data_IF_435733696484
#
_entry.id   IF_435733696484
#
_cell.length_a   1.000
_cell.length_b   1.000
_cell.length_c   1.000
_cell.angle_alpha   90.00
_cell.angle_beta   90.00
_cell.angle_gamma   90.00
#
_symmetry.space_group_name_H-M   'P 1'
#
loop_
_entity.id
_entity.type
_entity.pdbx_description
1 polymer ?
#
# COMPACT_ATOMS: atom_id res chain seq x y z
N UNK A 1 53.38 56.69 -7.57
CA UNK A 1 52.44 57.03 -7.37
C UNK A 1 51.41 56.47 -5.70
N UNK A 2 51.11 56.99 -4.47
CA UNK A 2 50.59 58.16 -3.93
C UNK A 2 49.51 57.78 -5.16
N UNK A 3 47.90 57.57 -3.76
CA UNK A 3 47.97 58.07 -2.24
C UNK A 3 46.97 57.57 -1.21
N UNK A 4 47.26 57.93 -0.24
CA UNK A 4 45.99 57.65 1.25
C UNK A 4 44.91 57.30 1.33
N UNK A 5 45.11 56.39 2.27
CA UNK A 5 44.20 55.99 3.42
C UNK A 5 43.52 57.18 3.95
N UNK A 6 42.28 57.11 4.62
CA UNK A 6 41.38 56.43 4.91
C UNK A 6 40.02 56.75 5.09
N UNK A 7 38.47 56.26 5.98
CA UNK A 7 37.73 56.72 6.81
C UNK A 7 36.89 56.20 6.81
N UNK A 8 36.64 56.02 8.54
CA UNK A 8 35.15 55.52 9.15
C UNK A 8 34.49 56.37 9.10
N UNK A 9 33.18 56.03 9.23
CA UNK A 9 32.57 57.07 10.01
C UNK A 9 30.73 56.43 9.63
N UNK A 10 30.76 56.10 11.06
CA UNK A 10 28.77 55.99 11.33
C UNK A 10 28.42 56.94 11.00
N UNK A 11 26.87 57.04 10.07
CA UNK A 11 25.44 57.61 11.03
C UNK A 11 24.11 57.01 10.93
N UNK A 12 23.22 56.55 11.43
CA UNK A 12 21.94 56.91 11.68
C UNK A 12 20.72 56.23 10.25
N UNK A 13 20.06 55.61 10.77
CA UNK A 13 18.89 55.11 10.84
C UNK A 13 17.53 56.18 9.79
N UNK A 14 16.80 55.36 9.05
CA UNK A 14 15.32 55.58 9.20
C UNK A 14 14.84 54.23 8.56
N UNK A 15 14.03 53.52 9.43
CA UNK A 15 12.44 52.96 9.22
C UNK A 15 12.23 52.07 7.34
N UNK A 16 12.00 51.15 7.66
CA UNK A 16 11.40 50.22 6.23
C UNK A 16 10.81 48.98 6.25
N UNK A 17 9.75 48.63 6.90
CA UNK A 17 8.86 47.62 6.56
C UNK A 17 9.20 46.19 7.01
N UNK A 18 8.45 45.48 8.37
CA UNK A 18 7.76 44.13 7.93
C UNK A 18 7.97 43.42 7.14
N UNK A 19 8.64 42.44 6.88
CA UNK A 19 8.70 40.94 5.68
C UNK A 19 8.52 40.13 6.97
N UNK A 20 7.62 39.61 7.52
CA UNK A 20 7.05 38.11 7.88
C UNK A 20 7.77 37.16 6.74
N UNK A 21 9.45 36.60 7.48
CA UNK A 21 9.56 35.35 7.14
C UNK A 21 8.84 34.59 7.90
N UNK A 22 8.37 34.14 7.14
CA UNK A 22 7.78 32.31 7.68
C UNK A 22 8.31 31.51 7.61
N UNK A 23 8.51 31.33 8.74
CA UNK A 23 9.78 29.73 9.05
C UNK A 23 8.47 29.03 8.67
N UNK A 24 8.86 28.75 7.19
CA UNK A 24 8.16 27.11 6.86
C UNK A 24 9.09 26.02 7.44
N UNK A 25 8.70 25.96 8.79
CA UNK A 25 9.09 24.58 8.73
C UNK A 25 8.70 23.88 8.14
N UNK A 26 8.90 23.24 7.52
CA UNK A 26 8.61 21.36 6.92
C UNK A 26 8.40 20.89 7.87
N UNK A 27 7.39 20.27 8.69
CA UNK A 27 7.46 19.35 9.40
C UNK A 27 7.19 18.05 9.07
N UNK A 28 8.87 18.01 9.22
CA UNK A 28 9.20 16.36 8.97
C UNK A 28 8.65 15.42 9.81
N UNK A 29 7.97 13.90 9.44
CA UNK A 29 7.39 13.40 10.26
C UNK A 29 8.48 12.52 11.17
N UNK A 30 7.97 12.70 12.16
CA UNK A 30 8.46 11.88 13.50
C UNK A 30 9.01 10.72 13.17
N UNK A 31 10.33 10.24 13.63
CA UNK A 31 10.83 8.65 13.63
C UNK A 31 9.97 7.99 14.64
N UNK A 32 9.92 6.42 14.44
CA UNK A 32 8.95 5.76 14.68
C UNK A 32 9.18 5.72 16.59
N UNK A 33 10.72 5.53 17.25
CA UNK A 33 10.91 5.50 18.33
C UNK A 33 10.87 6.59 19.23
N UNK A 34 10.10 7.70 18.71
CA UNK A 34 9.57 8.67 19.67
C UNK A 34 7.93 8.85 19.19
N UNK A 35 7.31 8.06 19.17
CA UNK A 35 6.36 7.66 18.55
C UNK A 35 5.10 8.13 20.35
N UNK A 36 4.24 8.15 20.76
CA UNK A 36 3.47 8.69 22.27
C UNK A 36 2.94 6.93 22.16
N UNK A 37 3.45 6.76 23.51
CA UNK A 37 2.86 5.53 24.43
C UNK A 37 1.40 4.83 23.79
N UNK A 38 0.34 6.09 24.06
CA UNK A 38 -0.54 6.17 23.41
C UNK A 38 -1.09 5.31 22.22
N UNK A 39 -0.30 5.84 21.06
CA UNK A 39 0.23 5.46 19.66
C UNK A 39 0.23 4.15 19.10
N UNK A 40 1.70 4.02 20.10
CA UNK A 40 2.32 2.85 20.07
C UNK A 40 1.22 1.86 20.43
N UNK A 41 0.51 2.06 21.33
CA UNK A 41 -0.36 0.81 22.17
C UNK A 41 -1.75 1.01 21.29
N UNK A 42 -2.02 1.65 20.50
CA UNK A 42 -3.60 1.29 19.78
C UNK A 42 -3.28 0.62 18.67
N UNK A 43 -1.70 0.49 17.78
CA UNK A 43 -1.61 -0.22 16.89
C UNK A 43 -1.11 -1.79 17.16
N UNK A 44 -0.32 -1.81 18.17
CA UNK A 44 -0.37 -3.31 19.18
C UNK A 44 -1.84 -3.74 19.06
N UNK A 45 -2.90 -2.64 20.15
CA UNK A 45 -4.08 -3.21 19.76
C UNK A 45 -4.54 -3.80 18.83
N UNK A 46 -4.49 -3.15 17.61
CA UNK A 46 -4.85 -3.55 16.22
C UNK A 46 -4.25 -4.84 15.66
N UNK A 47 -3.01 -4.76 15.87
CA UNK A 47 -2.24 -6.03 15.41
C UNK A 47 -2.63 -7.28 16.56
N UNK A 48 -2.77 -7.04 17.07
CA UNK A 48 -3.42 -8.49 18.91
C UNK A 48 -4.87 -8.80 18.22
N UNK A 49 -5.46 -7.93 18.15
CA UNK A 49 -7.00 -8.20 17.53
C UNK A 49 -7.25 -8.77 16.19
N UNK A 50 -6.62 -7.97 15.10
CA UNK A 50 -6.53 -9.03 14.08
C UNK A 50 -5.88 -10.35 13.40
N UNK A 51 -4.86 -10.63 15.04
CA UNK A 51 -4.26 -12.15 14.86
C UNK A 51 -5.29 -12.78 15.70
N UNK A 52 -6.02 -11.80 16.30
CA UNK A 52 -7.07 -13.26 17.04
C UNK A 52 -8.28 -13.46 16.66
N UNK A 53 -8.16 -12.64 15.12
CA UNK A 53 -9.40 -12.56 14.52
C UNK A 53 -10.75 -11.96 15.23
N UNK A 54 -10.46 -11.18 15.90
CA UNK A 54 -11.87 -10.52 16.63
C UNK A 54 -12.19 -9.48 16.20
N UNK A 55 -13.32 -9.80 15.31
CA UNK A 55 -13.99 -8.69 14.34
C UNK A 55 -14.32 -7.88 15.13
N UNK A 56 -15.18 -7.68 16.57
CA UNK A 56 -15.55 -6.96 17.71
C UNK A 56 -14.66 -6.21 17.95
N UNK A 57 -13.32 -6.54 18.75
CA UNK A 57 -12.22 -5.46 18.92
C UNK A 57 -11.43 -4.95 17.95
N UNK A 58 -11.56 -5.60 16.87
CA UNK A 58 -10.48 -4.80 15.23
C UNK A 58 -11.45 -3.59 15.25
N UNK A 59 -12.99 -3.93 15.17
CA UNK A 59 -14.10 -2.98 14.27
C UNK A 59 -14.12 -1.43 15.72
N UNK A 60 -13.67 -1.87 16.86
CA UNK A 60 -13.73 -1.38 17.92
C UNK A 60 -13.16 0.16 17.72
N UNK A 61 -11.80 -0.58 17.25
CA UNK A 61 -10.54 0.89 16.97
C UNK A 61 -10.74 1.47 15.34
N UNK A 62 -11.89 1.65 14.87
CA UNK A 62 -11.91 1.85 13.53
C UNK A 62 -13.32 3.07 14.55
N UNK A 63 -13.62 4.29 13.95
CA UNK A 63 -14.39 5.17 13.92
C UNK A 63 -15.84 4.53 13.34
N UNK A 64 -17.08 5.15 14.15
CA UNK A 64 -18.27 5.24 13.39
C UNK A 64 -18.19 5.89 11.73
N UNK A 65 -17.00 6.84 11.57
CA UNK A 65 -17.27 7.89 10.56
C UNK A 65 -16.32 7.47 10.10
N UNK A 66 -16.09 6.38 9.72
CA UNK A 66 -14.62 5.77 9.11
C UNK A 66 -14.59 6.10 7.55
N UNK A 67 -13.63 6.06 7.13
CA UNK A 67 -13.30 6.12 5.48
C UNK A 67 -12.24 5.46 5.20
N UNK A 68 -12.10 5.00 3.78
CA UNK A 68 -11.14 4.94 2.90
C UNK A 68 -10.67 5.45 1.76
N UNK A 69 -9.20 5.84 1.17
CA UNK A 69 -9.86 6.04 -0.19
C UNK A 69 -10.61 4.99 -1.23
N UNK A 70 -10.21 3.75 -0.95
CA UNK A 70 -10.49 2.89 -1.27
C UNK A 70 -12.25 2.38 -1.36
N UNK A 71 -12.66 3.50 -0.71
CA UNK A 71 -14.71 3.59 -0.64
C UNK A 71 -14.62 2.67 0.61
N UNK A 72 -14.28 2.21 1.75
CA UNK A 72 -14.64 1.23 2.52
C UNK A 72 -14.94 2.03 3.41
N UNK A 73 -16.02 1.84 4.21
CA UNK A 73 -17.19 2.55 5.35
C UNK A 73 -16.66 1.03 6.72
N UNK A 74 -16.92 1.62 7.95
CA UNK A 74 -16.92 0.39 9.18
C UNK A 74 -17.52 -1.11 8.64
N UNK A 75 -18.55 -0.88 7.92
CA UNK A 75 -19.63 -2.30 7.19
C UNK A 75 -18.95 -3.47 6.51
N UNK A 76 -18.76 -1.78 5.43
CA UNK A 76 -17.77 -3.13 4.21
C UNK A 76 -16.37 -3.43 4.69
N UNK A 77 -15.58 -3.06 5.41
CA UNK A 77 -14.53 -2.79 6.40
C UNK A 77 -14.56 -4.48 7.12
N UNK A 78 -16.13 -4.15 7.53
CA UNK A 78 -16.20 -5.91 8.33
C UNK A 78 -16.20 -6.80 7.89
N UNK A 79 -17.25 -6.55 6.74
CA UNK A 79 -17.51 -7.70 6.04
C UNK A 79 -16.30 -8.26 5.50
N UNK A 80 -15.31 -7.53 4.78
CA UNK A 80 -13.82 -7.87 4.06
C UNK A 80 -13.02 -8.48 4.87
N UNK A 81 -13.00 -7.98 6.07
CA UNK A 81 -12.16 -8.77 6.82
C UNK A 81 -12.84 -10.57 7.29
N UNK A 82 -13.96 -10.28 7.75
CA UNK A 82 -14.46 -11.60 7.77
C UNK A 82 -14.98 -12.96 6.40
N UNK A 83 -14.77 -12.08 5.57
CA UNK A 83 -14.54 -12.61 4.13
C UNK A 83 -13.09 -13.43 4.15
N UNK A 84 -12.08 -12.58 4.30
CA UNK A 84 -10.72 -12.74 4.65
C UNK A 84 -10.19 -13.97 5.65
N UNK A 85 -11.05 -13.30 6.89
CA UNK A 85 -10.44 -14.61 8.01
C UNK A 85 -11.12 -15.93 7.63
N UNK A 86 -12.36 -16.19 6.76
CA UNK A 86 -13.07 -17.21 6.48
C UNK A 86 -12.23 -17.82 5.32
N UNK A 87 -11.34 -17.20 4.78
CA UNK A 87 -10.90 -17.83 3.18
C UNK A 87 -9.42 -18.39 3.81
N UNK A 88 -8.79 -17.77 4.57
CA UNK A 88 -7.33 -18.20 5.45
C UNK A 88 -7.68 -17.80 7.07
N UNK A 89 -8.00 -19.21 7.60
CA UNK A 89 -8.50 -19.22 9.25
C UNK A 89 -6.97 -19.46 9.86
N UNK A 90 -6.21 -19.34 8.80
CA UNK A 90 -4.20 -19.01 9.58
C UNK A 90 -4.07 -17.81 9.09
N UNK A 91 -4.42 -16.48 9.53
CA UNK A 91 -3.38 -15.58 9.20
C UNK A 91 -2.66 -14.78 10.48
N UNK A 92 -1.28 -14.41 10.09
CA UNK A 92 -0.50 -13.53 11.04
C UNK A 92 -0.74 -12.07 9.87
N UNK A 93 -0.96 -11.09 11.21
CA UNK A 93 -0.14 -9.84 10.95
C UNK A 93 0.68 -8.88 11.67
N UNK A 94 1.51 -8.35 11.21
CA UNK A 94 2.60 -7.45 11.95
C UNK A 94 2.44 -6.29 11.25
N UNK A 95 2.35 -4.97 12.37
CA UNK A 95 1.89 -3.81 11.47
C UNK A 95 3.06 -2.97 12.34
N UNK A 96 4.20 -2.02 11.59
CA UNK A 96 4.99 -1.59 11.64
C UNK A 96 4.36 0.20 11.68
N UNK A 97 5.08 0.80 12.62
CA UNK A 97 4.81 2.44 12.50
C UNK A 97 6.14 2.68 11.55
N UNK A 98 5.77 3.75 10.38
CA UNK A 98 7.15 4.09 9.56
C UNK A 98 7.65 5.70 10.03
N UNK A 99 6.27 6.55 10.13
CA UNK A 99 6.43 7.40 10.64
C UNK A 99 5.58 8.18 11.40
N UNK A 100 5.09 8.93 12.38
CA UNK A 100 4.47 9.83 12.42
C UNK A 100 4.14 11.47 12.59
N UNK A 101 3.72 11.81 13.31
CA UNK A 101 2.66 13.59 13.11
C UNK A 101 2.14 14.31 14.39
N UNK A 102 2.05 14.79 14.70
CA UNK A 102 0.54 14.95 15.82
C UNK A 102 -0.33 15.96 14.52
N UNK A 103 -1.87 15.93 14.75
CA UNK A 103 -2.60 16.60 14.26
C UNK A 103 -3.55 17.14 15.13
N UNK A 104 -4.59 17.87 14.75
CA UNK A 104 -5.79 18.57 15.86
C UNK A 104 -6.68 17.30 15.85
N UNK A 105 -6.53 16.92 17.48
CA UNK A 105 -7.25 15.52 17.87
C UNK A 105 -6.65 14.41 17.80
N UNK A 106 -5.41 14.44 17.43
CA UNK A 106 -4.74 13.32 17.14
C UNK A 106 -3.11 13.34 16.46
N UNK A 107 -3.47 12.00 15.63
CA UNK A 107 -2.27 11.30 14.93
C UNK A 107 -2.37 11.69 13.48
N UNK A 108 -1.98 11.95 12.81
CA UNK A 108 -1.75 10.79 11.04
C UNK A 108 -0.22 10.16 11.36
N UNK A 109 -0.69 9.05 11.05
CA UNK A 109 0.91 8.20 10.81
C UNK A 109 0.92 7.19 9.02
N UNK A 110 2.05 6.98 8.96
CA UNK A 110 2.27 5.39 8.34
C UNK A 110 2.56 4.52 8.82
N UNK A 111 2.14 3.62 8.48
CA UNK A 111 2.24 2.45 8.50
C UNK A 111 2.58 1.20 7.84
N UNK A 112 3.22 0.26 7.58
CA UNK A 112 3.83 -1.05 7.19
C UNK A 112 2.81 -2.21 7.77
N UNK A 113 1.52 -2.64 6.65
CA UNK A 113 1.17 -3.87 7.50
C UNK A 113 1.77 -5.22 6.32
N UNK A 114 1.83 -6.24 6.95
CA UNK A 114 2.58 -7.44 6.73
C UNK A 114 1.42 -8.22 6.78
N UNK A 115 0.75 -9.23 5.98
CA UNK A 115 -0.22 -10.32 6.12
C UNK A 115 0.56 -11.50 5.75
N UNK A 116 0.50 -12.96 6.18
CA UNK A 116 1.04 -13.75 5.83
C UNK A 116 -0.14 -14.58 5.97
N UNK A 117 -0.50 -15.78 5.49
CA UNK A 117 -1.45 -16.42 5.54
C UNK A 117 -2.08 -17.99 4.93
N UNK A 118 -2.26 -19.24 5.27
CA UNK A 118 -2.81 -20.15 4.58
C UNK A 118 -4.12 -20.95 4.34
N UNK A 119 -4.95 -20.90 3.22
CA UNK A 119 -5.79 -21.49 2.73
C UNK A 119 -5.97 -22.70 2.56
N UNK A 120 -6.55 -23.60 3.80
CA UNK A 120 -6.18 -24.44 3.85
C UNK A 120 -8.01 -25.10 3.40
N UNK A 121 -7.80 -26.58 2.63
CA UNK A 121 -9.31 -27.34 2.41
C UNK A 121 -10.24 -27.39 1.53
N UNK A 122 -8.76 -26.85 0.23
CA UNK A 122 -9.23 -26.67 -1.45
C UNK A 122 -8.57 -27.59 -2.06
N UNK A 123 -8.68 -27.83 -3.14
CA UNK A 123 -7.87 -28.95 -3.94
C UNK A 123 -5.85 -28.80 -3.85
N UNK A 124 -6.28 -27.64 -4.04
CA UNK A 124 -4.56 -27.05 -3.43
C UNK A 124 -4.71 -26.40 -2.40
N UNK A 125 -3.83 -26.57 -1.29
CA UNK A 125 -3.31 -25.07 -0.48
C UNK A 125 -2.55 -24.18 -1.28
N UNK A 126 -2.87 -22.85 -0.85
CA UNK A 126 -2.62 -21.93 -1.53
C UNK A 126 -2.25 -20.63 0.10
N UNK A 127 -1.03 -20.30 -0.20
CA UNK A 127 -0.04 -19.49 0.58
C UNK A 127 -0.61 -17.89 -0.03
N UNK A 128 -0.81 -17.07 1.06
CA UNK A 128 -0.89 -15.63 0.99
C UNK A 128 0.21 -14.66 1.71
N UNK A 129 0.76 -13.88 0.61
CA UNK A 129 1.31 -13.26 1.39
C UNK A 129 1.76 -11.73 1.04
N UNK A 130 0.90 -11.00 1.85
CA UNK A 130 0.46 -9.17 1.55
C UNK A 130 1.48 -8.53 2.29
N UNK A 131 1.87 -7.53 1.24
CA UNK A 131 2.73 -6.02 2.40
C UNK A 131 1.72 -4.23 1.63
N UNK A 132 1.32 -3.90 2.61
CA UNK A 132 0.20 -2.89 2.17
C UNK A 132 1.34 -1.85 3.55
N UNK A 133 1.38 -0.73 2.82
CA UNK A 133 1.83 0.58 3.40
C UNK A 133 0.39 1.39 3.22
N UNK A 134 0.33 2.48 4.52
CA UNK A 134 -0.52 3.36 4.67
C UNK A 134 -0.34 4.45 5.51
N UNK A 135 -1.32 5.51 4.63
CA UNK A 135 -1.32 6.46 5.15
C UNK A 135 -2.87 6.31 6.56
N UNK A 136 -2.55 6.78 7.76
CA UNK A 136 -3.98 6.73 8.45
C UNK A 136 -3.98 7.89 9.11
N UNK A 137 -5.68 8.50 9.40
CA UNK A 137 -5.45 9.25 10.72
C UNK A 137 -6.53 8.55 12.01
N UNK A 138 -5.93 9.11 12.87
CA UNK A 138 -6.04 8.16 14.47
C UNK A 138 -6.90 9.65 15.26
N UNK A 139 -7.73 9.64 15.67
CA UNK A 139 -8.29 10.44 16.70
C UNK A 139 -9.03 9.26 17.94
N UNK A 140 -8.76 10.59 18.97
CA UNK A 140 -8.91 9.40 20.29
C UNK A 140 -9.11 7.91 20.40
N UNK A 141 -7.78 7.41 19.60
CA UNK A 141 -7.47 5.83 19.93
C UNK A 141 -8.23 5.28 18.35
N UNK A 142 -8.74 6.18 17.53
CA UNK A 142 -9.32 5.37 16.67
C UNK A 142 -9.01 5.62 15.18
N UNK A 143 -8.97 4.94 14.50
CA UNK A 143 -8.91 5.09 12.80
C UNK A 143 -10.22 6.02 12.32
N UNK A 144 -9.86 7.13 12.14
CA UNK A 144 -10.90 7.71 11.34
C UNK A 144 -10.93 7.97 9.72
N UNK A 145 -9.36 7.88 9.23
CA UNK A 145 -9.52 7.53 7.70
C UNK A 145 -8.30 6.77 7.43
N UNK A 146 -7.88 6.24 6.88
CA UNK A 146 -7.13 5.70 5.97
C UNK A 146 -7.12 5.97 4.23
N UNK A 147 -5.26 5.75 3.76
CA UNK A 147 -4.78 5.91 2.28
C UNK A 147 -4.04 4.80 2.10
N UNK A 148 -4.51 3.73 1.19
CA UNK A 148 -3.72 2.94 0.70
C UNK A 148 -2.49 3.16 0.12
N UNK A 149 -1.27 3.68 0.29
CA UNK A 149 -0.17 4.56 -0.27
C UNK A 149 0.23 3.48 -1.18
N UNK A 150 0.46 2.09 -0.52
CA UNK A 150 1.06 0.87 -2.24
C UNK A 150 0.84 -0.56 -1.65
N UNK A 151 0.34 -1.47 -2.04
CA UNK A 151 0.19 -2.66 -1.75
C UNK A 151 0.55 -3.41 -3.05
N UNK A 152 0.67 -4.94 -2.50
CA UNK A 152 1.96 -5.74 -3.15
C UNK A 152 1.25 -6.92 -2.79
N UNK A 153 0.73 -7.78 -3.23
CA UNK A 153 -0.26 -9.54 -2.97
C UNK A 153 0.43 -10.59 -3.62
N UNK A 154 0.51 -11.41 -3.04
CA UNK A 154 1.25 -12.34 -3.61
C UNK A 154 0.74 -14.49 -3.12
N UNK A 155 -0.40 -14.68 -4.21
CA UNK A 155 -0.53 -16.13 -4.05
C UNK A 155 -0.15 -17.22 -4.79
N UNK A 156 0.34 -17.91 -3.73
CA UNK A 156 0.85 -19.13 -4.11
C UNK A 156 0.45 -20.61 -3.78
N UNK A 157 0.57 -21.47 -5.26
CA UNK A 157 -0.05 -22.86 -4.38
C UNK A 157 0.35 -23.41 -5.41
N UNK A 158 0.23 -24.98 -5.15
CA UNK A 158 1.17 -26.21 -5.44
C UNK A 158 2.29 -26.65 -4.96
N UNK A 159 3.12 -27.53 -5.75
CA UNK A 159 4.22 -28.05 -4.53
C UNK A 159 5.79 -26.82 -5.31
N UNK A 160 5.44 -26.40 -6.24
CA UNK A 160 6.41 -25.28 -7.23
C UNK A 160 5.87 -24.87 -7.55
N UNK A 161 5.17 -23.42 -6.97
CA UNK A 161 4.78 -22.30 -7.88
C UNK A 161 6.04 -21.50 -8.37
N UNK A 162 6.03 -21.09 -9.47
CA UNK A 162 7.04 -20.16 -10.29
C UNK A 162 7.13 -18.99 -9.74
N UNK A 163 8.57 -19.05 -9.21
CA UNK A 163 9.19 -17.66 -8.40
C UNK A 163 9.14 -16.20 -9.65
N UNK A 164 8.58 -15.45 -9.09
CA UNK A 164 8.04 -14.19 -10.21
C UNK A 164 8.61 -12.77 -9.44
N UNK A 165 9.12 -12.11 -10.50
CA UNK A 165 9.67 -11.02 -9.94
C UNK A 165 8.71 -9.76 -11.01
N UNK A 166 8.12 -8.87 -10.15
CA UNK A 166 7.18 -7.95 -11.01
C UNK A 166 7.81 -6.42 -11.55
N UNK A 167 7.88 -5.98 -12.30
CA UNK A 167 8.40 -4.53 -12.64
C UNK A 167 6.99 -3.54 -13.00
N UNK A 168 6.78 -2.96 -12.20
CA UNK A 168 5.50 -1.70 -12.55
C UNK A 168 5.88 -0.63 -11.74
N UNK A 169 5.82 0.63 -11.81
CA UNK A 169 6.03 1.90 -11.02
C UNK A 169 4.80 1.77 -10.10
N UNK A 170 4.91 2.57 -8.89
CA UNK A 170 4.05 2.70 -7.91
C UNK A 170 3.01 4.02 -8.69
N UNK A 171 3.46 4.67 -9.52
CA UNK A 171 2.49 5.88 -9.66
C UNK A 171 2.99 6.26 -11.15
N UNK A 172 2.07 6.41 -11.37
CA UNK A 172 2.28 7.30 -12.85
C UNK A 172 0.82 8.65 -13.47
N UNK A 173 1.53 9.64 -14.37
CA UNK A 173 0.50 10.79 -14.68
C UNK A 173 -1.05 9.98 -15.39
N UNK A 174 -1.38 10.89 -14.80
CA UNK A 174 -3.14 10.48 -15.71
C UNK A 174 -2.84 10.34 -17.08
N UNK A 175 -3.33 9.66 -18.03
CA UNK A 175 -3.26 9.29 -19.61
C UNK A 175 -1.78 8.58 -19.64
N UNK A 176 -0.98 8.56 -19.20
CA UNK A 176 0.18 7.96 -19.47
C UNK A 176 0.34 6.25 -19.73
N UNK A 177 1.13 5.85 -20.75
CA UNK A 177 1.33 4.19 -20.42
C UNK A 177 2.26 4.06 -19.66
N UNK A 178 2.26 2.70 -18.94
CA UNK A 178 2.69 1.93 -18.53
C UNK A 178 3.56 0.57 -18.76
N UNK A 179 4.59 0.09 -18.41
CA UNK A 179 5.04 -1.30 -18.65
C UNK A 179 4.20 -1.97 -17.45
N UNK A 180 4.07 -3.15 -17.53
CA UNK A 180 3.55 -4.16 -16.15
C UNK A 180 4.16 -5.18 -17.25
N UNK A 181 5.16 -5.74 -16.31
CA UNK A 181 6.17 -7.15 -16.60
C UNK A 181 6.39 -8.13 -15.50
N UNK A 182 5.73 -9.47 -15.64
CA UNK A 182 5.75 -10.36 -14.71
C UNK A 182 6.88 -11.57 -15.22
N UNK A 183 7.73 -11.45 -14.49
CA UNK A 183 8.98 -12.47 -15.22
C UNK A 183 9.39 -13.29 -14.46
N UNK A 184 9.25 -15.00 -14.56
CA UNK A 184 9.57 -15.67 -14.48
C UNK A 184 10.74 -16.35 -14.10
N UNK A 185 11.42 -16.45 -13.25
CA UNK A 185 12.84 -16.47 -12.85
C UNK A 185 13.72 -17.97 -13.19
N UNK A 186 13.05 -19.22 -13.15
CA UNK A 186 13.04 -20.00 -13.30
C UNK A 186 13.12 -20.43 -15.12
N UNK A 187 14.00 -20.71 -15.50
CA UNK A 187 13.97 -21.26 -16.97
C UNK A 187 12.65 -21.95 -17.13
N UNK A 188 12.19 -22.15 -18.30
CA UNK A 188 11.11 -23.17 -18.55
C UNK A 188 11.24 -24.29 -19.18
N UNK A 189 12.57 -24.22 -20.05
CA UNK A 189 12.84 -25.86 -20.20
C UNK A 189 11.91 -26.26 -20.97
N UNK A 190 11.50 -27.21 -21.19
CA UNK A 190 10.36 -28.21 -22.06
C UNK A 190 9.04 -27.91 -21.38
N UNK A 191 8.68 -27.21 -20.50
CA UNK A 191 7.85 -27.05 -19.49
C UNK A 191 6.89 -25.84 -20.32
N UNK A 192 5.31 -25.91 -20.44
CA UNK A 192 4.68 -25.40 -20.58
C UNK A 192 4.36 -23.92 -19.16
N UNK A 193 4.19 -22.60 -19.78
CA UNK A 193 3.83 -21.36 -18.81
C UNK A 193 2.58 -20.74 -18.94
N UNK A 194 1.35 -21.37 -18.40
CA UNK A 194 0.23 -20.30 -18.72
C UNK A 194 0.05 -18.81 -18.04
N UNK A 195 -0.47 -17.94 -18.45
CA UNK A 195 -0.79 -16.76 -17.66
C UNK A 195 -1.68 -15.55 -18.16
N UNK A 196 -1.63 -14.67 -17.26
CA UNK A 196 -2.77 -13.50 -17.68
C UNK A 196 -2.33 -12.94 -17.16
N UNK A 197 -2.66 -11.10 -17.90
CA UNK A 197 -2.77 -10.29 -17.20
C UNK A 197 -4.46 -9.51 -16.86
N UNK A 198 -4.43 -8.22 -15.30
CA UNK A 198 -5.92 -8.02 -15.74
C UNK A 198 -5.50 -6.42 -14.41
N UNK A 199 -6.07 -5.98 -15.52
CA UNK A 199 -6.50 -4.48 -14.26
C UNK A 199 -7.62 -4.37 -14.11
N UNK A 200 -7.90 -3.80 -12.74
CA UNK A 200 -8.79 -3.47 -11.77
C UNK A 200 -9.13 -2.90 -11.24
N UNK A 201 -10.24 -1.76 -11.13
CA UNK A 201 -10.44 -0.84 -9.28
C UNK A 201 -9.79 -1.79 -8.06
N UNK A 202 -9.64 -0.50 -6.99
CA UNK A 202 -8.89 -1.10 -6.09
C UNK A 202 -10.87 -0.51 -5.35
N UNK A 203 -11.42 -0.52 -5.47
CA UNK A 203 -12.38 -0.47 -4.75
C UNK A 203 -12.87 -1.15 -3.45
N UNK A 204 -14.07 -0.76 -2.57
CA UNK A 204 -14.68 -2.30 -1.96
C UNK A 204 -15.52 -2.87 -2.54
N UNK A 205 -15.95 -2.07 -3.82
CA UNK A 205 -16.91 -3.23 -4.29
C UNK A 205 -16.03 -3.94 -5.57
N UNK A 206 -14.84 -4.00 -6.40
CA UNK A 206 -14.18 -4.37 -6.79
C UNK A 206 -13.65 -5.62 -6.39
N UNK A 207 -13.72 -5.91 -5.07
CA UNK A 207 -13.12 -6.57 -3.57
C UNK A 207 -14.10 -8.04 -3.73
N UNK A 208 -15.81 -7.79 -4.05
CA UNK A 208 -16.39 -8.91 -3.97
C UNK A 208 -16.92 -9.36 -5.40
N UNK A 209 -15.78 -8.73 -6.32
CA UNK A 209 -16.73 -8.97 -7.59
C UNK A 209 -15.88 -9.86 -8.28
N UNK A 210 -15.99 -11.61 -8.60
CA UNK A 210 -15.32 -12.18 -9.25
C UNK A 210 -15.44 -11.82 -11.13
N UNK A 211 -14.24 -12.19 -11.86
CA UNK A 211 -13.84 -12.16 -13.09
C UNK A 211 -13.72 -13.16 -13.50
N UNK A 212 -13.84 -13.59 -14.80
CA UNK A 212 -13.57 -14.89 -15.68
C UNK A 212 -12.35 -14.41 -16.02
N UNK A 213 -11.16 -15.35 -16.40
CA UNK A 213 -10.08 -15.31 -16.48
C UNK A 213 -9.45 -16.18 -17.81
N UNK A 214 -8.87 -15.63 -18.83
CA UNK A 214 -8.70 -15.77 -19.81
C UNK A 214 -7.15 -16.18 -20.03
N UNK A 215 -6.51 -17.53 -20.01
CA UNK A 215 -5.27 -18.21 -19.96
C UNK A 215 -5.13 -18.55 -21.24
N UNK A 216 -3.59 -17.45 -21.30
CA UNK A 216 -2.80 -17.50 -22.95
C UNK A 216 -1.57 -18.54 -22.30
N UNK A 217 -1.16 -19.38 -23.92
CA UNK A 217 -0.12 -20.13 -23.49
C UNK A 217 1.27 -18.80 -23.88
N UNK A 218 2.30 -19.01 -22.40
CA UNK A 218 3.22 -18.05 -22.52
C UNK A 218 4.53 -18.75 -23.36
N UNK A 219 4.85 -18.06 -24.28
CA UNK A 219 6.27 -18.04 -25.49
C UNK A 219 7.45 -18.04 -24.81
N UNK A 220 7.29 -17.33 -24.04
CA UNK A 220 8.65 -16.41 -23.14
C UNK A 220 8.21 -16.52 -21.67
N UNK A 221 9.45 -16.69 -20.95
CA UNK A 221 9.25 -16.85 -19.15
C UNK A 221 8.95 -15.72 -18.69
N UNK A 222 7.90 -15.24 -19.21
CA UNK A 222 6.86 -14.31 -18.08
C UNK A 222 6.03 -13.71 -18.93
N UNK A 223 4.87 -12.81 -18.38
CA UNK A 223 4.27 -11.61 -19.30
C UNK A 223 4.70 -10.10 -19.08
N UNK A 224 4.68 -9.83 -20.28
CA UNK A 224 5.02 -8.27 -20.51
C UNK A 224 4.17 -7.48 -21.24
N UNK A 225 3.06 -6.47 -20.73
CA UNK A 225 1.96 -5.72 -20.87
C UNK A 225 2.35 -4.19 -21.15
N UNK A 226 1.72 -3.45 -22.30
CA UNK A 226 1.43 -2.48 -22.04
C UNK A 226 0.47 -1.98 -21.43
N UNK A 227 0.07 -1.29 -20.15
CA UNK A 227 -1.27 -0.66 -19.92
C UNK A 227 -1.09 0.98 -20.35
N UNK A 228 -2.43 1.84 -20.45
CA UNK A 228 -2.54 2.74 -20.46
C UNK A 228 -3.52 3.45 -19.05
N UNK A 229 -2.77 4.38 -18.57
CA UNK A 229 -3.78 5.24 -17.42
C UNK A 229 -4.92 5.43 -17.20
N UNK A 230 -5.89 5.51 -16.63
CA UNK A 230 -6.91 6.86 -16.98
C UNK A 230 -6.89 8.08 -17.11
N UNK A 231 -6.99 9.00 -17.43
CA UNK A 231 -7.01 10.53 -18.05
C UNK A 231 -7.52 11.02 -16.67
N UNK A 232 -8.53 10.84 -15.16
CA UNK A 232 -8.65 11.31 -13.88
C UNK A 232 -7.56 10.40 -13.19
N UNK A 233 -7.37 11.11 -11.98
CA UNK A 233 -6.80 9.84 -11.13
C UNK A 233 -7.86 9.20 -10.31
N UNK A 234 -6.84 7.88 -9.84
CA UNK A 234 -7.27 6.90 -9.54
C UNK A 234 -6.62 6.27 -9.15
N UNK A 235 -6.93 4.91 -8.42
CA UNK A 235 -5.90 3.49 -8.17
C UNK A 235 -6.25 2.02 -8.84
N UNK A 236 -5.52 1.66 -9.37
CA UNK A 236 -5.82 0.14 -10.30
C UNK A 236 -4.79 -1.08 -9.36
N UNK A 237 -5.37 -2.27 -9.10
CA UNK A 237 -4.84 -3.46 -9.52
C UNK A 237 -4.52 -3.92 -10.35
N UNK A 238 -2.85 -4.04 -10.79
CA UNK A 238 -2.50 -4.78 -11.82
C UNK A 238 -2.07 -6.22 -11.36
N UNK A 239 -2.48 -7.19 -12.21
CA UNK A 239 -2.43 -8.36 -11.50
C UNK A 239 -1.76 -9.69 -12.54
N UNK A 240 -1.15 -10.42 -12.65
CA UNK A 240 -0.73 -11.59 -13.36
C UNK A 240 -0.66 -12.99 -12.84
N UNK A 241 -1.46 -13.65 -13.62
CA UNK A 241 -1.71 -15.12 -13.53
C UNK A 241 -0.87 -15.76 -13.97
N UNK A 242 0.30 -16.71 -13.21
CA UNK A 242 0.90 -17.27 -13.59
C UNK A 242 1.37 -18.82 -13.14
N UNK A 243 0.85 -20.00 -14.08
CA UNK A 243 0.26 -21.18 -14.20
C UNK A 243 1.57 -22.18 -14.80
N UNK A 244 1.89 -23.37 -14.11
CA UNK A 244 2.35 -24.17 -14.43
C UNK A 244 1.86 -25.38 -14.05
N UNK A 245 2.43 -27.00 -14.85
CA UNK A 245 2.42 -28.19 -14.01
C UNK A 245 1.89 -28.43 -12.55
N UNK A 246 2.89 -27.54 -11.68
CA UNK A 246 3.06 -28.02 -10.51
C UNK A 246 3.02 -26.90 -9.52
N UNK A 247 2.65 -25.64 -10.03
CA UNK A 247 2.09 -24.21 -9.06
C UNK A 247 1.77 -23.74 -9.81
N UNK A 248 1.10 -22.59 -9.16
CA UNK A 248 0.84 -21.29 -9.50
C UNK A 248 0.76 -20.33 -8.98
N UNK A 249 0.83 -19.12 -9.47
CA UNK A 249 1.20 -17.71 -8.53
C UNK A 249 0.73 -16.47 -9.05
N UNK A 250 0.19 -15.85 -8.30
CA UNK A 250 -0.85 -14.68 -8.36
C UNK A 250 0.05 -13.44 -8.14
N UNK A 251 0.19 -12.56 -8.83
CA UNK A 251 0.66 -11.47 -8.03
C UNK A 251 -0.18 -10.27 -8.29
N UNK A 252 -0.44 -9.13 -7.47
CA UNK A 252 -1.09 -8.17 -7.65
C UNK A 252 -0.42 -6.73 -7.12
N UNK A 253 -0.30 -6.04 -7.86
CA UNK A 253 0.72 -4.53 -6.81
C UNK A 253 -0.74 -3.52 -7.34
N UNK A 254 -0.59 -2.20 -6.69
CA UNK A 254 -1.19 -1.07 -6.77
C UNK A 254 -0.17 -0.34 -7.40
N UNK A 255 -1.17 0.16 -8.69
CA UNK A 255 -0.70 1.08 -9.43
C UNK A 255 -1.74 2.24 -8.87
N UNK A 256 -1.09 3.68 -8.36
CA UNK A 256 -1.74 4.99 -8.40
C UNK A 256 -1.87 6.17 -9.97
N UNK A 257 -2.68 6.14 -10.06
CA UNK A 257 -2.88 7.72 -11.13
C UNK A 257 -3.16 8.83 -10.62
N UNK A 258 -1.55 9.35 -10.39
CA UNK A 258 -2.14 10.88 -9.57
C UNK A 258 -1.13 12.10 -10.66
N UNK A 259 -0.96 13.29 -10.03
CA UNK A 259 -0.30 14.23 -10.94
C UNK A 259 1.45 14.14 -10.06
#
# INVERSE_FOLDING_TARGET
>A
MARRQPWHLLSSLLFGLVLSGGLHFRVEAAEPDTAPAELVGTLEQLETAANAQDIAAVMQLYSPDFSSDDGFTPESLQAALQTLWERYPELIYRVELESWDEADGGYVVETVTYIEGMQSGTERDAALKSVIRSRQRLESGQVVSQETLSERNQLTAGENPPTVTVILPEQVAPGASYDFDAIVEEPLNDRYLLGAAIEEGTTATDFFTGRPIELELLSAGGLFKIGDAPTDSDSRWVSALLIREDGMTVVTRRLRVAE
#
